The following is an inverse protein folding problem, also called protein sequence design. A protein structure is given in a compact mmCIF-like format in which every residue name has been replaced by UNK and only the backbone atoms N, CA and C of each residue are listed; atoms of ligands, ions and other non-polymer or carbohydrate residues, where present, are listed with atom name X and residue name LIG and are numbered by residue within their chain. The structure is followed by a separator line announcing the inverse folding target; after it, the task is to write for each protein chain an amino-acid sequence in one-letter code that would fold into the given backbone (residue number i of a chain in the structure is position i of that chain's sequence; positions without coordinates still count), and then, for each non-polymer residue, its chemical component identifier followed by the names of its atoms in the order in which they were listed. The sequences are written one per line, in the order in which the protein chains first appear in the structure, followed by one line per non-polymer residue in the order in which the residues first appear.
data_IF_026791661834
#
_entry.id   IF_026791661834
#
_cell.length_a   1.000
_cell.length_b   1.000
_cell.length_c   1.000
_cell.angle_alpha   90.00
_cell.angle_beta   90.00
_cell.angle_gamma   90.00
#
_symmetry.space_group_name_H-M   'P 1'
#
loop_
_entity.id
_entity.type
_entity.pdbx_description
1 polymer ?
#
# COMPACT_ATOMS: atom_id res chain seq x y z
N UNK A 1 73.78 -37.57 -1.86
CA UNK A 1 72.72 -38.13 -0.51
C UNK A 1 72.44 -36.22 0.11
N UNK A 2 71.06 -36.31 0.22
CA UNK A 2 70.19 -34.76 0.84
C UNK A 2 70.19 -33.57 -0.26
N UNK A 3 69.20 -33.48 -0.78
CA UNK A 3 68.14 -32.31 -1.21
C UNK A 3 67.08 -32.97 -1.14
N UNK A 4 66.34 -32.79 -0.17
CA UNK A 4 64.62 -32.32 -0.16
C UNK A 4 64.11 -32.08 0.65
N UNK A 5 64.86 -30.63 1.46
CA UNK A 5 64.20 -29.94 2.21
C UNK A 5 63.49 -28.72 1.46
N UNK A 6 63.24 -28.49 0.38
CA UNK A 6 62.85 -27.25 -0.39
C UNK A 6 61.79 -26.83 -0.66
N UNK A 7 61.30 -28.32 -1.44
CA UNK A 7 59.77 -28.12 -2.14
C UNK A 7 58.40 -27.84 -0.90
N UNK A 8 58.67 -28.81 0.06
CA UNK A 8 57.45 -28.46 1.28
C UNK A 8 57.35 -27.24 1.67
N UNK A 9 58.61 -26.48 2.27
CA UNK A 9 58.14 -25.06 2.53
C UNK A 9 57.75 -23.87 1.09
N UNK A 10 57.26 -24.30 -0.02
CA UNK A 10 57.00 -23.75 -1.02
C UNK A 10 55.73 -24.23 -1.53
N UNK A 11 55.13 -25.18 -1.06
CA UNK A 11 53.86 -25.92 -1.53
C UNK A 11 53.06 -25.03 -0.12
N UNK A 12 53.37 -25.64 1.10
CA UNK A 12 52.51 -24.71 2.04
C UNK A 12 52.19 -23.12 1.82
N UNK A 13 53.46 -22.32 1.66
CA UNK A 13 53.05 -21.44 1.67
C UNK A 13 52.30 -20.57 0.56
N UNK A 14 52.37 -21.03 -0.76
CA UNK A 14 51.52 -21.34 -1.94
C UNK A 14 50.09 -21.39 -1.27
N UNK A 15 49.95 -22.55 -0.75
CA UNK A 15 48.26 -23.02 -0.32
C UNK A 15 47.98 -21.84 0.47
N UNK A 16 48.61 -21.14 1.53
CA UNK A 16 48.20 -20.25 2.21
C UNK A 16 47.81 -19.01 1.49
N UNK A 17 48.78 -18.61 0.84
CA UNK A 17 48.17 -17.86 -0.10
C UNK A 17 47.05 -17.68 -1.03
N UNK A 18 46.84 -18.65 -1.54
CA UNK A 18 45.68 -18.96 -2.39
C UNK A 18 44.70 -19.15 -1.23
N UNK A 19 44.27 -19.98 0.22
CA UNK A 19 43.25 -19.60 1.05
C UNK A 19 43.20 -17.93 1.26
N UNK A 20 44.52 -17.09 1.84
CA UNK A 20 44.15 -15.69 1.72
C UNK A 20 43.11 -15.13 0.96
N UNK A 21 43.93 -15.68 -0.61
CA UNK A 21 43.46 -15.26 -1.64
C UNK A 21 41.75 -15.12 -1.91
N UNK A 22 41.39 -16.59 -1.44
CA UNK A 22 40.15 -17.27 -1.73
C UNK A 22 38.87 -16.35 -0.47
N UNK A 23 39.50 -16.05 0.91
CA UNK A 23 38.81 -15.73 2.06
C UNK A 23 38.73 -13.99 1.66
N UNK A 24 40.00 -13.66 0.96
CA UNK A 24 39.90 -12.24 0.92
C UNK A 24 38.30 -12.06 -0.34
N UNK A 25 38.62 -12.59 -1.42
CA UNK A 25 37.50 -12.50 -2.41
C UNK A 25 35.82 -12.94 -1.96
N UNK A 26 35.89 -13.89 -0.99
CA UNK A 26 34.90 -14.24 -0.55
C UNK A 26 34.65 -13.37 0.15
N UNK A 27 35.08 -11.91 1.47
CA UNK A 27 34.96 -11.24 1.93
C UNK A 27 34.58 -9.89 1.10
N UNK A 28 35.47 -10.02 0.10
CA UNK A 28 34.89 -8.80 -0.78
C UNK A 28 33.31 -8.73 -1.62
N UNK A 29 32.95 -10.02 -2.13
CA UNK A 29 32.08 -10.77 -2.21
C UNK A 29 30.46 -10.85 -1.50
N UNK A 30 31.02 -10.37 -0.30
CA UNK A 30 29.74 -10.46 0.99
C UNK A 30 29.18 -9.27 1.35
N UNK A 31 29.45 -8.01 0.41
CA UNK A 31 29.37 -6.79 0.65
C UNK A 31 29.10 -6.01 -0.70
N UNK A 32 27.91 -6.11 -0.79
CA UNK A 32 26.82 -4.95 -0.81
C UNK A 32 25.07 -5.05 -0.77
N UNK A 33 24.69 -5.65 0.26
CA UNK A 33 23.44 -5.52 0.73
C UNK A 33 23.08 -4.00 0.52
N UNK A 34 22.19 -3.37 -0.15
CA UNK A 34 22.02 -1.89 -0.33
C UNK A 34 21.43 -1.61 1.16
N UNK A 35 21.63 -0.14 1.64
CA UNK A 35 21.23 0.43 2.88
C UNK A 35 19.67 0.25 2.90
N UNK A 36 19.17 0.60 3.60
CA UNK A 36 17.59 0.59 3.68
C UNK A 36 17.17 1.99 3.57
N UNK A 37 16.49 2.07 2.33
CA UNK A 37 16.10 3.58 2.02
C UNK A 37 15.45 4.67 3.55
N UNK A 38 15.84 5.69 3.59
CA UNK A 38 15.83 6.43 4.54
C UNK A 38 14.26 6.44 4.64
N UNK A 39 13.60 7.02 5.81
CA UNK A 39 12.22 7.42 5.79
C UNK A 39 11.63 8.71 5.28
N UNK A 40 13.13 9.51 5.32
CA UNK A 40 13.02 10.81 4.41
C UNK A 40 12.59 10.82 3.41
N UNK A 41 13.94 9.71 2.39
CA UNK A 41 14.15 9.66 1.38
C UNK A 41 12.48 8.56 0.86
N UNK A 42 12.10 8.09 1.41
CA UNK A 42 10.52 7.75 1.34
C UNK A 42 9.45 8.64 1.15
N UNK A 43 9.80 9.76 2.34
CA UNK A 43 8.60 10.60 2.34
C UNK A 43 8.39 11.91 1.56
N UNK A 44 10.03 11.94 0.79
CA UNK A 44 10.48 13.11 -0.40
C UNK A 44 9.22 13.30 -1.03
N UNK A 45 8.70 12.31 -1.75
CA UNK A 45 8.01 11.97 -3.26
C UNK A 45 6.52 13.20 -2.64
N UNK A 46 5.95 12.46 -1.04
CA UNK A 46 5.03 12.99 -0.88
C UNK A 46 4.90 14.29 -0.09
N UNK A 47 5.56 14.56 0.75
CA UNK A 47 6.18 16.24 0.62
C UNK A 47 6.00 17.47 -0.65
N UNK A 48 6.57 16.46 -1.39
CA UNK A 48 6.46 17.46 -2.94
C UNK A 48 5.42 17.34 -3.62
N UNK A 49 4.72 16.60 -3.05
CA UNK A 49 2.99 15.82 -3.94
C UNK A 49 2.33 17.49 -3.63
N UNK A 50 1.97 17.67 -2.53
CA UNK A 50 1.74 19.01 -2.02
C UNK A 50 -0.30 18.92 -2.30
N UNK A 51 -0.76 18.55 -3.59
CA UNK A 51 -2.07 18.65 -3.97
C UNK A 51 -2.52 17.57 -3.90
N UNK A 52 -3.56 16.81 -3.77
CA UNK A 52 -3.97 15.02 -4.16
C UNK A 52 -5.71 15.07 -4.17
N UNK A 53 -6.20 14.46 -4.77
CA UNK A 53 -7.54 14.29 -4.37
C UNK A 53 -8.43 13.27 -3.16
N UNK A 54 -8.70 13.58 -2.27
CA UNK A 54 -10.02 12.97 -1.40
C UNK A 54 -11.53 12.31 -1.91
N UNK A 55 -11.39 10.78 -2.15
CA UNK A 55 -12.44 10.33 -2.24
C UNK A 55 -13.22 9.90 -1.24
N UNK A 56 -14.49 10.06 -0.75
CA UNK A 56 -15.31 9.03 0.15
C UNK A 56 -16.48 9.16 -0.56
N UNK A 57 -16.32 7.05 -0.46
CA UNK A 57 -17.58 6.65 -1.53
C UNK A 57 -17.72 5.16 -0.81
N UNK A 58 -18.93 5.50 -0.56
CA UNK A 58 -19.51 3.98 -0.02
C UNK A 58 -21.10 3.56 0.09
N UNK A 59 -21.56 3.13 0.40
CA UNK A 59 -23.06 2.96 0.93
C UNK A 59 -24.09 4.33 0.80
N UNK A 60 -23.16 5.03 1.71
CA UNK A 60 -23.77 6.76 1.80
C UNK A 60 -24.36 7.26 0.88
N UNK A 61 -23.50 7.00 -0.11
CA UNK A 61 -23.77 7.58 -1.47
C UNK A 61 -25.11 7.37 -1.94
N UNK A 62 -25.52 6.44 -1.59
CA UNK A 62 -27.37 6.03 -1.84
C UNK A 62 -28.26 6.60 -1.55
N UNK A 63 -28.34 7.41 -0.25
CA UNK A 63 -29.30 7.88 0.47
C UNK A 63 -28.71 9.46 0.77
N UNK A 64 -27.66 9.62 0.14
CA UNK A 64 -26.78 11.20 -0.01
C UNK A 64 -27.69 11.97 0.79
N UNK A 65 -27.77 11.96 2.23
CA UNK A 65 -28.15 12.98 3.43
C UNK A 65 -29.68 12.91 3.75
N UNK A 66 -30.39 11.94 2.52
CA UNK A 66 -31.86 11.79 3.21
C UNK A 66 -32.18 10.69 3.51
N UNK A 67 -33.07 10.05 4.29
CA UNK A 67 -33.32 8.68 5.12
C UNK A 67 -34.90 8.72 4.90
N UNK A 68 -35.24 7.77 4.18
CA UNK A 68 -37.21 7.72 4.41
C UNK A 68 -37.97 9.14 4.43
N UNK A 69 -37.50 9.69 3.14
CA UNK A 69 -37.87 11.09 2.88
C UNK A 69 -37.73 11.71 3.89
N UNK A 70 -36.64 12.38 4.53
CA UNK A 70 -36.45 13.22 6.08
C UNK A 70 -35.01 13.37 5.26
N UNK A 71 -34.88 14.57 5.31
CA UNK A 71 -33.15 15.13 5.29
C UNK A 71 -32.89 14.89 6.63
N UNK A 72 -31.80 14.47 6.55
CA UNK A 72 -30.91 14.20 7.64
C UNK A 72 -29.79 15.33 7.58
N UNK A 73 -29.76 16.07 8.61
CA UNK A 73 -28.88 16.95 8.89
C UNK A 73 -27.16 16.95 9.05
N UNK A 74 -26.20 17.32 8.17
CA UNK A 74 -24.82 17.29 8.67
C UNK A 74 -24.32 16.13 7.56
N UNK A 75 -23.32 15.98 7.28
CA UNK A 75 -22.26 15.14 6.75
C UNK A 75 -22.58 13.55 6.13
N UNK A 76 -22.91 13.55 4.75
CA UNK A 76 -24.10 12.34 4.38
C UNK A 76 -23.24 11.11 5.05
N UNK A 77 -21.84 11.01 4.49
CA UNK A 77 -21.03 9.47 5.59
C UNK A 77 -21.02 9.48 6.97
N UNK A 78 -22.41 9.81 7.32
CA UNK A 78 -22.47 10.18 9.14
C UNK A 78 -24.00 9.25 9.35
N UNK A 79 -25.09 9.38 7.99
CA UNK A 79 -26.58 8.90 8.26
C UNK A 79 -26.85 7.89 8.77
N UNK A 80 -25.89 7.04 8.50
CA UNK A 80 -26.20 5.90 9.72
C UNK A 80 -25.99 6.06 11.26
N UNK A 81 -25.09 6.96 11.50
CA UNK A 81 -25.28 7.22 12.67
C UNK A 81 -26.73 8.60 13.40
N UNK A 82 -26.45 9.31 12.18
CA UNK A 82 -27.66 10.63 12.63
C UNK A 82 -28.80 10.46 12.21
N UNK A 83 -28.97 9.48 12.16
CA UNK A 83 -30.60 8.84 11.74
C UNK A 83 -30.84 7.56 12.23
N UNK A 84 -30.32 7.27 13.27
CA UNK A 84 -30.52 5.99 14.12
C UNK A 84 -30.46 4.68 13.18
N UNK A 85 -30.03 4.75 12.03
CA UNK A 85 -30.57 3.58 11.34
C UNK A 85 -30.20 2.19 11.26
N UNK A 86 -30.48 1.20 12.10
CA UNK A 86 -29.88 -0.04 12.18
C UNK A 86 -29.42 -0.76 11.11
N UNK A 87 -28.05 -0.98 11.99
CA UNK A 87 -27.18 -2.05 10.95
C UNK A 87 -27.70 -3.20 9.86
N UNK A 88 -29.37 -3.83 10.52
CA UNK A 88 -29.76 -4.18 9.67
C UNK A 88 -29.87 -4.14 8.18
N UNK A 89 -30.71 -2.94 8.91
CA UNK A 89 -31.37 -1.94 7.49
C UNK A 89 -30.63 -1.31 6.43
N UNK A 90 -29.44 -0.80 7.24
CA UNK A 90 -28.72 -0.07 6.15
C UNK A 90 -27.86 -0.97 5.82
N UNK A 91 -27.22 -2.04 5.76
CA UNK A 91 -26.54 -3.27 5.05
C UNK A 91 -27.47 -3.43 3.77
N UNK A 92 -28.90 -3.45 4.07
CA UNK A 92 -29.79 -3.49 2.58
C UNK A 92 -28.74 -2.54 1.41
N UNK A 93 -28.69 -1.47 1.41
CA UNK A 93 -28.04 -0.99 0.68
C UNK A 93 -27.25 -1.29 -0.24
N UNK A 94 -25.99 -2.27 0.37
CA UNK A 94 -24.94 -2.90 -0.43
C UNK A 94 -25.82 -3.85 -1.82
N UNK A 95 -27.09 -4.24 -1.62
CA UNK A 95 -27.61 -4.67 -2.22
C UNK A 95 -28.05 -4.24 -3.64
N UNK A 96 -28.26 -2.49 -3.17
CA UNK A 96 -28.22 -1.56 -4.27
C UNK A 96 -27.26 -1.10 -5.18
N UNK A 97 -25.96 -1.47 -4.32
CA UNK A 97 -24.75 -0.73 -4.85
C UNK A 97 -24.48 -1.06 -6.02
N UNK A 98 -25.00 -0.56 -7.07
CA UNK A 98 -24.24 -0.80 -9.02
C UNK A 98 -23.87 0.22 -9.55
N UNK A 99 -22.79 0.74 -9.53
CA UNK A 99 -22.67 2.02 -9.74
C UNK A 99 -22.24 1.93 -11.25
N UNK A 100 -22.83 1.78 -12.35
CA UNK A 100 -22.72 1.48 -13.88
C UNK A 100 -22.37 2.38 -14.56
N UNK A 101 -22.24 3.53 -13.98
CA UNK A 101 -21.44 5.04 -14.41
C UNK A 101 -19.85 5.08 -14.14
N UNK A 102 -19.39 4.23 -13.30
CA UNK A 102 -18.29 4.14 -12.30
C UNK A 102 -17.01 4.17 -13.46
N UNK A 103 -16.05 4.89 -14.00
CA UNK A 103 -15.02 4.72 -14.51
C UNK A 103 -13.83 5.18 -14.04
N UNK A 104 -13.10 4.41 -13.77
CA UNK A 104 -12.14 4.75 -13.02
C UNK A 104 -10.85 5.91 -13.93
N UNK A 105 -10.77 5.23 -15.26
CA UNK A 105 -9.80 5.85 -15.99
C UNK A 105 -10.14 7.86 -16.16
N UNK A 106 -11.56 7.73 -15.84
CA UNK A 106 -11.96 9.21 -16.24
C UNK A 106 -11.78 10.08 -14.85
N UNK A 107 -11.82 9.43 -13.54
CA UNK A 107 -11.25 9.48 -12.63
C UNK A 107 -10.00 10.59 -12.30
N UNK A 108 -9.53 9.75 -12.84
CA UNK A 108 -7.46 9.52 -12.63
C UNK A 108 -7.19 10.56 -14.04
N UNK A 109 -7.78 10.66 -14.54
CA UNK A 109 -7.72 11.53 -15.37
C UNK A 109 -8.42 13.04 -14.92
N UNK A 110 -9.28 13.22 -14.57
CA UNK A 110 -9.86 14.16 -14.08
C UNK A 110 -8.64 15.11 -13.17
N UNK A 111 -8.34 14.11 -11.94
CA UNK A 111 -7.42 14.07 -11.07
C UNK A 111 -5.86 14.78 -11.71
N UNK A 112 -5.35 13.78 -12.64
CA UNK A 112 -4.12 14.46 -13.24
C UNK A 112 -4.58 15.70 -14.20
N UNK A 113 -5.32 15.79 -14.74
CA UNK A 113 -5.83 17.75 -15.62
C UNK A 113 -5.88 18.53 -14.77
N UNK A 114 -6.14 18.16 -13.33
CA UNK A 114 -6.67 19.22 -12.37
C UNK A 114 -4.88 19.39 -11.66
N UNK A 115 -4.01 18.87 -11.93
CA UNK A 115 -3.05 18.66 -11.05
C UNK A 115 -2.27 17.64 -9.86
N UNK A 116 -3.58 17.30 -9.42
CA UNK A 116 -3.13 16.19 -8.55
C UNK A 116 -1.77 15.64 -8.33
N UNK A 117 -1.22 14.81 -7.57
CA UNK A 117 0.05 14.21 -7.88
C UNK A 117 -0.41 13.09 -6.65
N UNK A 118 -1.61 12.68 -6.07
CA UNK A 118 -2.05 11.33 -5.28
C UNK A 118 -3.53 11.59 -5.25
N UNK A 119 -3.76 10.16 -4.82
CA UNK A 119 -5.33 9.36 -4.86
C UNK A 119 -5.43 9.03 -3.30
N UNK A 120 -6.30 9.59 -2.61
CA UNK A 120 -6.61 8.60 -1.28
C UNK A 120 -8.19 8.14 -1.54
N UNK A 121 -8.70 7.21 -1.40
CA UNK A 121 -9.78 6.65 -1.30
C UNK A 121 -10.22 5.69 0.15
N UNK A 122 -11.56 6.27 0.60
CA UNK A 122 -12.02 5.68 1.84
C UNK A 122 -12.24 4.19 1.59
N UNK A 123 -11.03 3.21 1.73
CA UNK A 123 -11.30 1.65 1.66
C UNK A 123 -12.51 1.06 2.61
N UNK A 124 -12.60 1.63 3.62
CA UNK A 124 -13.55 1.16 4.48
C UNK A 124 -14.16 2.39 5.54
N UNK A 125 -15.29 3.00 5.07
CA UNK A 125 -15.42 3.86 7.05
C UNK A 125 -15.98 3.15 7.71
N UNK A 126 -16.83 4.55 8.28
CA UNK A 126 -17.47 4.01 9.62
C UNK A 126 -18.46 3.09 9.78
N UNK A 127 -18.93 3.31 8.79
CA UNK A 127 -20.15 2.67 8.34
C UNK A 127 -19.78 0.64 8.10
N UNK A 128 -18.25 0.01 7.73
CA UNK A 128 -18.16 -0.61 7.49
C UNK A 128 -18.36 -1.47 6.35
N UNK A 129 -18.51 -1.12 5.24
CA UNK A 129 -18.46 -1.12 4.37
C UNK A 129 -16.99 -1.37 3.71
N UNK A 130 -16.74 -2.08 2.84
CA UNK A 130 -15.41 -2.51 2.15
C UNK A 130 -15.44 -2.50 1.11
N UNK A 131 -14.77 -1.09 0.67
CA UNK A 131 -15.04 -1.14 -1.02
C UNK A 131 -14.01 -1.64 -2.12
N UNK A 132 -13.49 -3.03 -1.29
CA UNK A 132 -12.20 -3.67 -2.39
C UNK A 132 -12.82 -5.49 -1.36
N UNK A 133 -11.96 -6.43 -2.51
CA UNK A 133 -12.55 -7.95 -2.11
C UNK A 133 -12.28 -8.72 -0.75
N UNK A 134 -12.51 -8.13 0.53
CA UNK A 134 -12.28 -8.40 1.88
C UNK A 134 -11.95 -10.24 1.97
N UNK A 135 -11.23 -10.85 2.60
CA UNK A 135 -10.94 -11.84 3.06
C UNK A 135 -11.70 -12.38 3.96
N UNK A 136 -12.00 -11.41 5.09
CA UNK A 136 -12.12 -11.35 6.62
C UNK A 136 -13.97 -10.73 6.71
N UNK A 137 -14.27 -10.28 6.04
CA UNK A 137 -15.89 -9.70 6.28
C UNK A 137 -15.90 -9.96 4.47
N UNK A 138 -18.17 -10.25 4.74
CA UNK A 138 -18.65 -10.41 3.98
C UNK A 138 -19.71 -9.08 3.15
N UNK A 139 -18.93 -8.32 4.12
CA UNK A 139 -19.41 -6.85 4.16
C UNK A 139 -18.70 -6.09 3.07
N UNK A 140 -18.66 -6.45 1.88
CA UNK A 140 -17.88 -5.84 0.87
C UNK A 140 -18.04 -5.96 -0.11
N UNK A 141 -17.84 -4.98 -1.67
CA UNK A 141 -18.24 -4.99 -2.58
C UNK A 141 -17.94 -6.26 -3.93
N UNK A 142 -17.48 -7.24 -3.38
CA UNK A 142 -17.66 -7.89 -4.48
C UNK A 142 -18.12 -9.56 -3.64
#
# INVERSE_FOLDING_TARGET
MRRRSTRILSSTLAAILVAAFVLAATAAAQSSKAAPISQDAKMKWFREAKFGLFIHWGLYAIPAGEWKGKLIPGIGEWIMNRANIPVKEYEQLATQFNPVKFNAEEWVKMAVDSGMKYIVITSKHHDGFAMYGSKVSKYNIV
#
